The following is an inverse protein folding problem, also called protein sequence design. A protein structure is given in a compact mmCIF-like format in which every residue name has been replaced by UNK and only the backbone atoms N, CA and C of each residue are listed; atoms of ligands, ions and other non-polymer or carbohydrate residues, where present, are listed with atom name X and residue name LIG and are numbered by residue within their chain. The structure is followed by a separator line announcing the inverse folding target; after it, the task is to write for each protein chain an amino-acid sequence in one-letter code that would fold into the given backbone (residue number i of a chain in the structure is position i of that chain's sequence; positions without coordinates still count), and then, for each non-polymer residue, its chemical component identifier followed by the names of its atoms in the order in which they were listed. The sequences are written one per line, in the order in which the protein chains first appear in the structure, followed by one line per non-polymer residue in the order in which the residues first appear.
data_IF_937166445565
#
_entry.id   IF_937166445565
#
_cell.length_a   1.000
_cell.length_b   1.000
_cell.length_c   1.000
_cell.angle_alpha   90.00
_cell.angle_beta   90.00
_cell.angle_gamma   90.00
#
_symmetry.space_group_name_H-M   'P 1'
#
loop_
_entity.id
_entity.type
_entity.pdbx_description
1 polymer ?
#
# COMPACT_ATOMS: atom_id res chain seq x y z
N UNK A 1 2.67 12.08 17.09
CA UNK A 1 2.54 11.76 15.53
C UNK A 1 2.72 11.98 14.51
N UNK A 2 4.18 11.68 13.86
CA UNK A 2 5.22 12.75 13.08
C UNK A 2 4.70 12.94 11.66
N UNK A 3 4.67 13.26 10.75
CA UNK A 3 4.08 13.79 9.44
C UNK A 3 4.95 13.36 8.38
N UNK A 4 5.16 11.91 8.58
CA UNK A 4 6.29 11.01 7.86
C UNK A 4 4.55 10.32 6.27
N UNK A 5 3.96 10.41 6.64
CA UNK A 5 2.79 9.72 6.03
C UNK A 5 2.44 10.98 4.65
N UNK A 6 2.56 12.25 5.08
CA UNK A 6 1.50 13.19 3.78
C UNK A 6 2.80 13.79 3.36
N UNK A 7 3.85 13.13 3.48
CA UNK A 7 5.15 13.74 2.11
C UNK A 7 5.40 12.84 1.23
N UNK A 8 5.31 10.90 1.88
CA UNK A 8 5.35 10.42 1.14
C UNK A 8 4.31 10.36 0.07
N UNK A 9 2.75 10.27 0.58
CA UNK A 9 1.65 10.27 -0.15
C UNK A 9 1.70 11.33 -1.48
N UNK A 10 2.12 12.22 -1.14
CA UNK A 10 2.60 13.59 -1.89
C UNK A 10 3.30 12.89 -3.47
N UNK A 11 4.34 12.29 -3.13
CA UNK A 11 5.18 11.74 -3.63
C UNK A 11 4.85 10.77 -4.75
N UNK A 12 4.25 10.13 -4.51
CA UNK A 12 3.50 8.62 -4.38
C UNK A 12 2.56 9.45 -5.90
N UNK A 13 2.04 10.22 -4.96
CA UNK A 13 0.73 11.10 -6.03
C UNK A 13 1.76 11.39 -7.19
N UNK A 14 2.68 12.20 -7.15
CA UNK A 14 3.44 13.11 -8.32
C UNK A 14 4.26 11.83 -9.44
N UNK A 15 4.34 10.63 -8.90
CA UNK A 15 5.10 9.38 -9.58
C UNK A 15 3.90 8.56 -10.12
N UNK A 16 2.94 9.13 -9.62
CA UNK A 16 1.90 7.86 -10.11
C UNK A 16 1.57 8.57 -11.61
N UNK A 17 1.30 9.85 -11.84
CA UNK A 17 1.19 10.87 -12.93
C UNK A 17 2.38 10.68 -14.19
N UNK A 18 3.72 10.99 -13.09
CA UNK A 18 5.11 10.94 -14.18
C UNK A 18 5.46 9.75 -14.44
N UNK A 19 5.66 8.89 -13.60
CA UNK A 19 6.35 7.09 -13.36
C UNK A 19 6.04 6.49 -13.13
N UNK A 20 4.42 5.78 -13.52
CA UNK A 20 3.45 5.25 -12.97
C UNK A 20 4.25 4.19 -12.39
N UNK A 21 4.81 2.96 -12.51
CA UNK A 21 5.87 1.99 -12.04
C UNK A 21 6.32 2.61 -10.85
N UNK A 22 7.01 3.17 -10.66
CA UNK A 22 7.74 3.79 -10.21
C UNK A 22 6.70 4.15 -8.55
N UNK A 23 5.70 4.85 -8.92
CA UNK A 23 4.40 5.43 -8.19
C UNK A 23 3.85 4.30 -7.45
N UNK A 24 3.52 3.27 -8.52
CA UNK A 24 2.89 2.16 -8.12
C UNK A 24 3.97 1.29 -7.06
N UNK A 25 5.36 0.98 -7.12
CA UNK A 25 6.24 0.68 -6.67
C UNK A 25 6.07 1.22 -4.95
N UNK A 26 6.35 2.61 -4.54
CA UNK A 26 6.83 3.46 -3.54
C UNK A 26 5.14 3.05 -2.69
N UNK A 27 3.73 2.76 -3.65
CA UNK A 27 2.71 2.53 -3.07
C UNK A 27 2.34 1.66 -1.98
N UNK A 28 3.05 0.71 -2.99
CA UNK A 28 3.24 -0.84 -2.62
C UNK A 28 4.16 -0.91 -1.21
N UNK A 29 5.47 -0.29 -1.64
CA UNK A 29 6.05 -0.32 -0.21
C UNK A 29 5.91 0.05 1.29
N UNK A 30 4.96 1.57 1.15
CA UNK A 30 4.39 2.02 2.05
C UNK A 30 3.21 1.44 2.77
N UNK A 31 2.22 0.94 1.78
CA UNK A 31 0.96 0.72 2.34
C UNK A 31 0.56 -0.88 2.47
N UNK A 32 1.38 -2.22 1.89
CA UNK A 32 1.63 -3.37 1.15
C UNK A 32 1.10 -4.11 2.86
N UNK A 33 1.92 -3.39 3.80
CA UNK A 33 2.37 -4.18 5.36
C UNK A 33 0.86 -3.83 6.38
N UNK A 34 0.71 -2.41 6.50
CA UNK A 34 -0.10 -1.57 6.82
C UNK A 34 -1.84 -2.23 6.57
N UNK A 35 -1.82 -2.06 5.40
CA UNK A 35 -2.52 -3.23 4.83
C UNK A 35 -3.15 -4.28 5.20
N UNK A 36 -2.26 -5.21 5.52
CA UNK A 36 -2.01 -6.88 5.70
C UNK A 36 -2.46 -6.96 7.11
N UNK A 37 -1.42 -5.40 8.14
CA UNK A 37 -2.00 -5.54 9.43
C UNK A 37 -3.50 -5.78 9.94
N UNK A 38 -3.78 -4.47 9.11
CA UNK A 38 -5.65 -4.16 8.92
C UNK A 38 -6.30 -5.31 8.31
N UNK A 39 -6.02 -5.88 7.75
CA UNK A 39 -6.55 -7.29 7.33
C UNK A 39 -6.59 -8.28 8.05
N UNK A 40 -5.19 -8.61 8.65
CA UNK A 40 -5.18 -9.56 9.73
C UNK A 40 -6.10 -9.66 10.81
N UNK A 41 -6.73 -8.35 11.41
CA UNK A 41 -7.36 -8.30 12.76
C UNK A 41 -8.79 -8.68 11.92
N UNK A 42 -9.18 -8.30 11.14
CA UNK A 42 -10.93 -9.13 10.05
C UNK A 42 -10.91 -10.96 10.26
N UNK A 43 -9.32 -10.73 9.89
CA UNK A 43 -9.48 -12.77 9.11
C UNK A 43 -8.40 -13.60 10.16
N UNK A 44 -8.23 -12.92 10.93
CA UNK A 44 -7.22 -14.01 11.87
C UNK A 44 -6.23 -14.43 11.37
N UNK A 45 -5.94 -14.29 10.32
CA UNK A 45 -4.92 -15.14 8.89
C UNK A 45 -3.99 -13.96 8.20
N UNK A 46 -3.03 -14.27 8.76
CA UNK A 46 -1.88 -13.14 7.63
C UNK A 46 -1.69 -13.83 5.87
N UNK A 47 -2.26 -14.90 5.79
CA UNK A 47 -1.94 -15.55 4.60
C UNK A 47 -3.04 -14.99 4.15
N UNK A 48 -4.36 -15.04 4.20
CA UNK A 48 -5.70 -14.92 3.89
C UNK A 48 -5.51 -13.05 3.65
N UNK A 49 -4.89 -12.31 4.23
CA UNK A 49 -4.66 -10.84 4.54
C UNK A 49 -3.77 -10.55 3.41
N UNK A 50 -2.70 -11.21 3.06
CA UNK A 50 -1.72 -11.06 2.03
C UNK A 50 -2.49 -11.52 0.96
N UNK A 51 -3.14 -12.50 0.60
CA UNK A 51 -4.06 -12.74 -0.49
C UNK A 51 -4.50 -11.66 -0.86
N UNK A 52 -5.81 -11.01 0.40
CA UNK A 52 -6.72 -10.01 -0.07
C UNK A 52 -6.22 -8.63 -0.85
N UNK A 53 -4.57 -8.02 -0.10
CA UNK A 53 -3.78 -7.26 0.25
C UNK A 53 -3.53 -7.32 -1.22
N UNK A 54 -3.04 -8.76 -1.98
CA UNK A 54 -2.29 -8.40 -3.28
C UNK A 54 -3.19 -8.71 -4.45
N UNK A 55 -4.68 -9.24 -3.90
CA UNK A 55 -5.45 -9.02 -5.41
C UNK A 55 -6.15 -7.59 -5.64
N UNK A 56 -6.25 -6.63 -4.04
CA UNK A 56 -6.30 -5.14 -4.27
C UNK A 56 -5.16 -4.76 -5.24
N UNK A 57 -4.01 -4.46 -5.13
CA UNK A 57 -2.92 -3.73 -5.42
C UNK A 57 -3.45 -4.41 -6.69
N UNK A 58 -2.83 -5.78 -7.29
CA UNK A 58 -3.33 -6.06 -8.95
C UNK A 58 -4.76 -5.16 -9.74
N UNK A 59 -5.29 -4.90 -9.10
CA UNK A 59 -6.85 -4.50 -9.38
C UNK A 59 -6.72 -2.77 -9.69
N UNK A 60 -5.66 -2.03 -8.85
CA UNK A 60 -5.35 -0.75 -8.97
C UNK A 60 -5.08 -0.42 -9.72
#
# INVERSE_FOLDING_TARGET
MKRYGADRDKEIQRLLQEMPEEGFRLLFDVYHMQLCVYVVQLTDSFQLAEDIVQDFFVAF
#
